data_IF_152759173028
#
_entry.id   IF_152759173028
#
_cell.length_a   1.000
_cell.length_b   1.000
_cell.length_c   1.000
_cell.angle_alpha   90.00
_cell.angle_beta   90.00
_cell.angle_gamma   90.00
#
_symmetry.space_group_name_H-M   'P 1'
#
loop_
_entity.id
_entity.type
_entity.pdbx_description
1 polymer ?
#
# COMPACT_ATOMS: atom_id res chain seq x y z
N UNK A 1 11.61 12.40 -2.68
CA UNK A 1 12.00 13.10 -3.73
C UNK A 1 13.15 12.41 -4.70
N UNK A 2 12.83 12.52 -5.83
CA UNK A 2 14.10 12.02 -7.21
C UNK A 2 15.05 13.42 -6.96
N UNK A 3 15.82 12.82 -6.99
CA UNK A 3 17.29 13.08 -7.33
C UNK A 3 17.64 14.07 -8.67
N UNK A 4 19.11 14.44 -8.83
CA UNK A 4 19.46 14.61 -10.17
C UNK A 4 19.80 13.52 -10.96
N UNK A 5 20.42 12.85 -10.12
CA UNK A 5 20.62 11.06 -10.77
C UNK A 5 19.31 10.21 -11.55
N UNK A 6 18.47 10.83 -10.99
CA UNK A 6 17.05 9.84 -10.60
C UNK A 6 16.75 9.45 -9.74
N UNK A 7 17.79 8.99 -8.60
CA UNK A 7 17.81 8.00 -7.50
C UNK A 7 16.16 8.72 -6.99
N UNK A 8 15.60 7.93 -6.20
CA UNK A 8 14.16 8.10 -5.25
C UNK A 8 15.40 8.06 -3.38
N UNK A 9 15.04 9.23 -2.93
CA UNK A 9 15.55 8.89 -1.65
C UNK A 9 14.22 9.79 -0.77
N UNK A 10 14.37 9.61 0.39
CA UNK A 10 13.51 9.95 1.56
C UNK A 10 13.97 10.21 2.43
N UNK A 11 13.39 11.87 3.30
CA UNK A 11 13.93 12.06 4.24
C UNK A 11 12.74 12.62 5.29
N UNK A 12 12.64 12.89 6.80
CA UNK A 12 12.05 13.05 7.88
C UNK A 12 12.21 14.82 7.29
N UNK A 13 10.12 15.17 7.15
CA UNK A 13 9.77 16.16 6.93
C UNK A 13 9.96 17.57 7.85
N UNK A 14 10.64 17.32 8.84
CA UNK A 14 11.60 17.76 9.96
C UNK A 14 12.63 18.77 9.80
N UNK A 15 12.43 20.42 9.72
CA UNK A 15 13.84 21.05 9.88
C UNK A 15 14.66 20.69 11.41
N UNK A 16 15.85 20.41 10.85
CA UNK A 16 16.44 20.21 11.81
C UNK A 16 16.88 21.74 13.31
N UNK A 17 16.75 22.69 12.50
CA UNK A 17 16.54 23.63 13.60
C UNK A 17 15.61 23.96 14.77
N UNK A 18 14.19 23.87 14.49
CA UNK A 18 13.26 24.18 15.61
C UNK A 18 12.31 22.99 14.88
N UNK A 19 12.23 22.21 14.51
CA UNK A 19 11.72 20.85 14.21
C UNK A 19 9.95 21.24 13.44
N UNK A 20 9.96 22.59 12.59
CA UNK A 20 9.31 23.27 11.31
C UNK A 20 9.12 22.22 10.37
N UNK A 21 8.01 22.03 10.08
CA UNK A 21 7.80 21.00 8.85
C UNK A 21 8.09 21.62 7.45
N UNK A 22 8.84 21.50 6.76
CA UNK A 22 9.62 22.06 5.52
C UNK A 22 8.70 22.08 4.56
N UNK A 23 7.85 21.42 4.16
CA UNK A 23 7.11 21.11 2.98
C UNK A 23 5.33 20.80 3.37
N UNK A 24 4.16 21.31 2.45
CA UNK A 24 2.91 20.95 2.54
C UNK A 24 2.90 20.34 0.91
N UNK A 25 2.48 19.09 0.52
CA UNK A 25 1.65 18.64 -0.69
C UNK A 25 2.51 18.04 -1.45
N UNK A 26 2.08 18.38 -3.25
CA UNK A 26 3.36 16.92 -3.65
C UNK A 26 3.62 18.37 -4.95
N UNK A 27 5.07 17.99 -5.28
CA UNK A 27 5.35 18.86 -6.33
C UNK A 27 6.99 18.77 -7.21
N UNK A 28 7.54 19.80 -7.49
CA UNK A 28 8.90 19.79 -7.81
C UNK A 28 10.03 20.76 -7.02
N UNK A 29 11.16 20.76 -6.54
CA UNK A 29 11.81 21.59 -5.71
C UNK A 29 13.19 21.31 -6.63
N UNK A 30 14.39 22.57 -6.05
CA UNK A 30 15.57 22.26 -6.57
C UNK A 30 16.21 22.43 -4.90
N UNK A 31 15.33 22.64 -3.96
CA UNK A 31 16.11 22.90 -2.85
C UNK A 31 14.90 22.31 -1.85
N UNK A 32 14.64 22.09 -0.74
CA UNK A 32 13.79 22.66 0.63
C UNK A 32 14.29 23.73 1.85
N UNK A 33 13.63 25.11 1.30
CA UNK A 33 13.77 26.11 2.70
C UNK A 33 12.86 26.50 3.23
N UNK A 34 13.12 25.77 4.61
CA UNK A 34 12.48 26.18 5.89
C UNK A 34 11.75 27.23 6.17
N UNK A 35 9.83 27.40 5.94
CA UNK A 35 9.65 28.83 6.08
C UNK A 35 9.76 29.39 7.47
N UNK A 36 10.45 28.97 8.36
CA UNK A 36 10.73 29.78 10.01
C UNK A 36 11.59 30.41 9.42
N UNK A 37 12.69 30.38 9.22
CA UNK A 37 13.69 30.73 9.44
C UNK A 37 15.09 30.35 8.50
N UNK A 38 14.13 30.09 7.07
CA UNK A 38 15.27 29.80 5.88
C UNK A 38 16.38 28.90 5.92
N UNK A 39 16.43 27.84 6.74
CA UNK A 39 17.65 26.70 6.75
C UNK A 39 17.30 25.98 5.70
N UNK A 40 17.78 26.01 4.65
CA UNK A 40 17.99 25.22 3.28
C UNK A 40 18.57 24.24 3.02
N UNK A 41 17.85 23.26 2.79
CA UNK A 41 18.70 21.81 2.21
C UNK A 41 18.50 21.79 0.95
N UNK A 42 19.64 20.93 0.44
CA UNK A 42 19.83 20.40 -1.23
C UNK A 42 18.64 19.28 -0.88
N UNK A 43 18.47 18.69 -2.31
CA UNK A 43 18.27 17.27 -2.97
C UNK A 43 18.50 16.13 -1.87
N UNK A 44 19.71 15.79 -2.03
CA UNK A 44 20.45 14.57 -0.56
C UNK A 44 20.33 14.90 0.81
N UNK A 45 19.47 16.03 1.18
CA UNK A 45 19.15 16.15 2.60
C UNK A 45 20.24 17.14 3.42
N UNK A 46 21.66 17.89 2.76
CA UNK A 46 22.51 18.39 3.38
C UNK A 46 21.90 19.86 3.66
N UNK A 47 22.54 20.40 4.87
CA UNK A 47 22.40 21.82 4.84
C UNK A 47 23.14 22.72 4.71
N UNK A 48 22.64 23.08 3.46
CA UNK A 48 23.46 24.09 2.66
C UNK A 48 23.30 25.82 2.99
N UNK A 49 22.42 25.95 3.77
CA UNK A 49 22.56 27.29 4.29
C UNK A 49 21.52 27.75 5.66
N UNK A 50 22.14 28.55 6.15
CA UNK A 50 21.96 28.60 7.62
C UNK A 50 21.72 30.23 7.94
N UNK A 51 21.02 30.78 7.78
CA UNK A 51 20.88 32.58 7.52
C UNK A 51 21.74 32.57 9.18
N UNK A 52 22.53 33.76 9.28
CA UNK A 52 23.44 34.42 10.78
C UNK A 52 23.95 33.26 11.85
N UNK A 53 23.91 32.10 11.30
CA UNK A 53 24.66 31.31 12.19
C UNK A 53 26.35 31.15 11.96
N UNK A 54 26.75 32.00 11.34
CA UNK A 54 28.11 32.58 11.20
C UNK A 54 29.00 32.77 12.69
N UNK A 55 28.36 33.56 13.26
CA UNK A 55 28.41 33.82 14.45
C UNK A 55 28.02 32.60 15.89
N UNK A 56 27.69 31.84 15.40
CA UNK A 56 27.18 30.87 16.95
C UNK A 56 28.43 29.65 16.49
N UNK A 57 28.80 29.47 18.00
CA UNK A 57 29.87 28.64 18.35
C UNK A 57 28.96 27.04 17.96
N UNK A 58 30.01 26.40 18.22
CA UNK A 58 29.36 24.48 17.75
C UNK A 58 28.56 24.36 16.57
N UNK A 59 28.53 25.46 15.97
CA UNK A 59 27.79 25.08 14.40
C UNK A 59 28.28 24.40 13.50
N UNK A 60 28.25 23.50 13.05
CA UNK A 60 28.19 22.81 12.39
C UNK A 60 27.43 22.16 10.53
N UNK A 61 27.37 23.33 9.41
CA UNK A 61 26.04 22.16 8.43
C UNK A 61 26.21 20.88 8.47
N UNK A 62 27.55 20.18 8.59
CA UNK A 62 27.93 19.03 7.88
C UNK A 62 27.05 17.95 8.59
N UNK A 63 26.65 18.69 10.04
CA UNK A 63 26.18 17.25 11.39
C UNK A 63 24.60 17.67 11.37
N UNK A 64 23.99 18.41 10.30
CA UNK A 64 22.64 19.27 10.09
C UNK A 64 21.58 19.18 9.53
N UNK A 65 22.39 17.68 8.31
CA UNK A 65 21.16 17.46 7.45
C UNK A 65 20.01 16.73 8.13
N UNK A 66 18.90 16.84 6.93
CA UNK A 66 17.73 16.13 7.12
C UNK A 66 18.17 14.61 7.90
N UNK A 67 17.06 14.27 8.73
CA UNK A 67 17.03 12.93 9.08
C UNK A 67 16.74 11.54 7.72
N UNK A 68 17.79 11.08 7.09
CA UNK A 68 17.20 9.87 6.24
C UNK A 68 15.98 9.04 6.60
N UNK A 69 15.40 8.48 5.63
CA UNK A 69 14.58 7.66 5.77
C UNK A 69 15.06 6.10 4.88
N UNK A 70 15.06 5.16 5.26
CA UNK A 70 15.37 4.41 4.53
C UNK A 70 14.30 3.93 3.28
N UNK A 71 14.55 4.25 2.12
CA UNK A 71 13.84 3.86 0.75
C UNK A 71 13.90 3.00 -0.10
N UNK A 72 13.37 2.20 -0.83
CA UNK A 72 13.77 1.26 -1.68
C UNK A 72 12.66 1.00 -2.70
N UNK A 73 12.92 0.57 -4.13
CA UNK A 73 11.93 0.59 -4.87
C UNK A 73 11.99 -0.88 -5.29
N UNK A 74 11.09 -1.39 -5.28
CA UNK A 74 10.23 -2.61 -5.80
C UNK A 74 9.21 -3.41 -6.26
N UNK A 75 9.32 -3.90 -7.65
CA UNK A 75 7.93 -3.90 -8.42
C UNK A 75 7.42 -2.31 -8.30
N UNK A 76 7.65 -1.50 -8.75
CA UNK A 76 7.45 -0.15 -9.14
C UNK A 76 6.25 0.50 -8.17
N UNK A 77 6.90 -0.03 -6.62
CA UNK A 77 6.53 0.49 -5.83
C UNK A 77 7.45 1.10 -5.11
N UNK A 78 7.12 2.17 -3.48
CA UNK A 78 8.43 2.78 -3.05
C UNK A 78 7.91 2.45 -1.98
N UNK A 79 8.92 1.65 -0.77
CA UNK A 79 8.28 1.20 0.28
C UNK A 79 9.52 2.23 1.46
N UNK A 80 9.26 2.29 2.03
CA UNK A 80 9.84 3.48 3.49
C UNK A 80 9.77 2.69 4.62
N UNK A 81 11.17 2.69 5.23
CA UNK A 81 11.29 2.02 6.87
C UNK A 81 12.12 3.14 7.39
N UNK A 82 11.43 3.70 9.06
CA UNK A 82 12.14 4.05 9.85
C UNK A 82 12.98 3.27 10.57
N UNK A 83 13.20 2.26 10.39
CA UNK A 83 13.87 1.18 11.08
C UNK A 83 14.76 1.10 9.70
N UNK A 84 16.22 1.29 10.27
CA UNK A 84 17.50 1.56 9.52
C UNK A 84 17.99 0.00 8.97
N UNK A 85 17.89 -0.74 9.68
CA UNK A 85 18.34 -2.16 9.98
C UNK A 85 17.19 -3.25 9.36
N UNK A 86 16.14 -2.54 8.67
CA UNK A 86 15.22 -3.36 8.10
C UNK A 86 15.49 -3.96 7.12
N UNK A 87 14.69 -5.18 7.04
CA UNK A 87 15.33 -6.27 6.28
C UNK A 87 14.41 -5.58 4.56
N UNK A 88 15.64 -5.90 3.67
CA UNK A 88 15.16 -5.83 2.16
C UNK A 88 13.97 -6.05 1.93
N UNK A 89 13.19 -4.89 0.93
CA UNK A 89 11.87 -5.83 0.87
C UNK A 89 11.82 -6.45 -0.09
N UNK A 90 12.83 -6.80 -1.22
CA UNK A 90 13.16 -7.57 -1.87
C UNK A 90 13.65 -9.34 -1.47
N UNK A 91 13.96 -9.13 -0.21
CA UNK A 91 14.09 -10.40 0.37
C UNK A 91 13.00 -10.82 1.04
N UNK A 92 12.55 -9.97 1.48
CA UNK A 92 11.04 -10.38 2.84
C UNK A 92 9.84 -10.82 1.38
N UNK A 93 9.94 -10.19 0.42
CA UNK A 93 8.93 -10.61 -0.56
C UNK A 93 9.41 -11.83 -1.49
N UNK A 94 10.54 -12.45 -1.40
CA UNK A 94 11.26 -13.36 -2.38
C UNK A 94 10.61 -14.35 -2.88
N UNK A 95 9.47 -14.78 -2.19
CA UNK A 95 8.66 -16.06 -2.66
C UNK A 95 7.07 -15.94 -3.67
N UNK A 96 6.79 -14.56 -2.83
CA UNK A 96 5.72 -13.50 -4.05
C UNK A 96 6.08 -13.16 -5.08
N UNK A 97 7.59 -12.79 -5.51
CA UNK A 97 7.84 -12.26 -6.32
C UNK A 97 7.50 -13.16 -8.38
N UNK A 98 8.04 -14.37 -7.90
CA UNK A 98 7.66 -15.06 -8.68
C UNK A 98 6.32 -15.34 -9.38
N UNK A 99 5.38 -15.16 -8.75
CA UNK A 99 3.88 -15.50 -8.65
C UNK A 99 3.17 -13.96 -9.43
N UNK A 100 3.99 -13.21 -8.96
CA UNK A 100 4.14 -11.62 -9.68
C UNK A 100 4.30 -10.68 -11.05
N UNK A 101 5.54 -11.83 -11.29
CA UNK A 101 6.74 -11.09 -12.19
C UNK A 101 6.11 -11.35 -13.68
N UNK A 102 5.07 -11.85 -13.82
CA UNK A 102 4.82 -11.87 -15.38
C UNK A 102 3.80 -10.94 -15.79
N UNK A 103 3.57 -10.04 -14.54
CA UNK A 103 2.53 -8.66 -14.59
C UNK A 103 3.24 -7.74 -15.54
N UNK A 104 4.16 -7.94 -14.88
CA UNK A 104 5.52 -6.39 -14.95
C UNK A 104 4.61 -5.61 -14.46
N UNK A 105 4.49 -5.50 -13.33
CA UNK A 105 2.88 -4.27 -13.06
C UNK A 105 3.96 -2.98 -12.31
N UNK A 106 5.26 -2.87 -12.65
CA UNK A 106 6.23 -1.70 -12.73
C UNK A 106 6.12 -0.81 -14.09
N UNK A 107 5.11 -1.66 -14.96
CA UNK A 107 4.95 -1.21 -16.08
C UNK A 107 3.91 -0.51 -16.25
N UNK A 108 2.92 -0.28 -15.38
CA UNK A 108 1.25 -0.41 -15.13
C UNK A 108 1.22 1.61 -14.73
N UNK A 109 0.72 1.88 -16.10
CA UNK A 109 0.55 3.85 -15.57
C UNK A 109 -0.74 4.02 -14.70
N UNK A 110 0.00 4.60 -13.34
CA UNK A 110 -1.24 4.74 -12.60
C UNK A 110 -2.42 5.70 -12.96
N UNK A 111 -3.69 5.73 -13.01
CA UNK A 111 -4.28 6.57 -13.60
C UNK A 111 -5.28 7.66 -12.79
N UNK A 112 -4.69 7.63 -11.04
CA UNK A 112 -5.35 8.15 -10.28
C UNK A 112 -4.50 7.95 -9.28
N UNK A 113 -4.41 8.75 -8.26
CA UNK A 113 -3.84 8.82 -6.95
C UNK A 113 -4.27 9.51 -5.53
N UNK A 114 -5.07 9.10 -4.41
CA UNK A 114 -6.00 9.99 -4.03
C UNK A 114 -5.72 9.33 -2.46
N UNK A 115 -6.07 10.62 -1.23
CA UNK A 115 -5.98 10.34 -0.27
C UNK A 115 -7.32 10.79 0.78
N UNK A 116 -7.53 9.37 1.29
CA UNK A 116 -8.79 9.25 2.59
C UNK A 116 -8.68 9.33 3.89
N UNK A 117 -9.75 9.55 4.60
CA UNK A 117 -10.09 9.44 6.01
C UNK A 117 -11.26 8.56 6.15
N UNK A 118 -10.88 7.25 7.20
CA UNK A 118 -11.84 6.09 7.17
C UNK A 118 -11.90 6.46 8.91
N UNK A 119 -13.64 6.69 9.53
CA UNK A 119 -13.61 5.94 10.76
C UNK A 119 -13.42 5.04 11.28
N UNK A 120 -12.37 3.82 11.48
CA UNK A 120 -11.93 2.70 11.53
C UNK A 120 -10.82 2.50 11.90
N UNK A 121 -10.34 1.52 12.64
CA UNK A 121 -9.09 0.95 12.58
C UNK A 121 -8.49 0.40 11.65
N UNK A 122 -7.38 0.36 11.75
CA UNK A 122 -6.71 -0.19 10.23
C UNK A 122 -6.88 -1.57 10.13
N UNK A 123 -6.74 -2.22 11.28
CA UNK A 123 -6.85 -3.49 11.27
C UNK A 123 -8.40 -4.51 10.59
N UNK A 124 -9.20 -3.37 10.45
CA UNK A 124 -10.03 -3.57 10.57
C UNK A 124 -10.90 -3.84 9.04
N UNK A 125 -9.82 -2.20 8.10
CA UNK A 125 -9.32 -2.17 7.16
C UNK A 125 -8.77 -3.14 6.00
N UNK A 126 -7.85 -3.99 6.97
CA UNK A 126 -6.83 -4.68 6.26
C UNK A 126 -7.26 -6.05 6.34
N UNK A 127 -8.40 -6.62 7.06
CA UNK A 127 -9.22 -7.32 7.34
C UNK A 127 -10.41 -7.71 6.09
N UNK A 128 -10.90 -7.04 6.12
CA UNK A 128 -12.28 -6.81 5.22
C UNK A 128 -11.48 -6.60 3.43
N UNK A 129 -9.93 -6.04 3.24
CA UNK A 129 -9.52 -5.83 2.19
C UNK A 129 -8.81 -7.62 1.89
N UNK A 130 -8.35 -7.73 2.17
CA UNK A 130 -7.52 -9.16 2.32
C UNK A 130 -8.17 -10.28 1.75
N UNK A 131 -9.83 -10.33 2.27
CA UNK A 131 -10.63 -11.69 1.46
C UNK A 131 -11.83 -11.63 0.85
N UNK A 132 -12.22 -12.28 0.08
CA UNK A 132 -13.36 -12.78 -0.88
C UNK A 132 -14.67 -12.81 -0.41
N UNK A 133 -14.80 -12.81 0.76
CA UNK A 133 -16.37 -13.79 1.43
C UNK A 133 -17.48 -12.85 1.31
N UNK A 134 -17.05 -11.55 1.65
CA UNK A 134 -17.96 -10.37 1.69
C UNK A 134 -18.03 -9.63 0.17
N UNK A 135 -17.12 -10.53 -0.76
CA UNK A 135 -17.31 -9.59 -2.25
C UNK A 135 -18.87 -10.24 -2.88
N UNK A 136 -19.59 -11.02 -3.14
CA UNK A 136 -21.07 -11.50 -3.22
C UNK A 136 -21.82 -10.88 -2.28
N UNK A 137 -21.53 -10.34 -1.53
CA UNK A 137 -23.16 -9.61 -1.25
C UNK A 137 -22.79 -7.78 -0.81
N UNK A 138 -21.69 -8.08 -0.31
CA UNK A 138 -21.17 -6.17 -0.13
C UNK A 138 -21.06 -5.84 -1.46
N UNK A 139 -20.79 -6.40 -2.54
CA UNK A 139 -20.63 -5.53 -3.45
C UNK A 139 -21.28 -6.20 -4.53
N UNK A 140 -22.36 -6.55 -4.46
CA UNK A 140 -23.42 -6.89 -5.45
C UNK A 140 -23.73 -5.74 -6.23
N UNK A 141 -23.99 -5.00 -6.67
CA UNK A 141 -23.86 -3.76 -7.52
C UNK A 141 -22.56 -3.77 -8.05
N UNK A 142 -21.37 -4.36 -7.89
CA UNK A 142 -19.54 -3.95 -8.71
C UNK A 142 -19.42 -5.20 -8.60
N UNK A 143 -18.29 -5.88 -8.34
CA UNK A 143 -17.79 -6.79 -8.64
C UNK A 143 -17.90 -8.05 -7.89
N UNK A 144 -19.10 -8.34 -6.91
CA UNK A 144 -19.55 -9.13 -6.82
C UNK A 144 -20.20 -10.03 -7.83
N UNK A 145 -20.92 -9.44 -8.52
CA UNK A 145 -21.25 -10.38 -9.87
C UNK A 145 -20.66 -11.47 -10.22
N UNK A 146 -18.79 -11.17 -10.50
CA UNK A 146 -18.14 -11.64 -11.32
C UNK A 146 -17.31 -12.31 -10.53
N UNK A 147 -17.60 -12.25 -9.58
CA UNK A 147 -16.37 -12.99 -8.40
C UNK A 147 -17.27 -14.72 -8.48
N UNK A 148 -16.09 -15.00 -8.78
CA UNK A 148 -15.99 -16.99 -8.48
C UNK A 148 -15.40 -17.77 -7.19
N UNK A 149 -16.58 -17.29 -6.11
CA UNK A 149 -15.45 -17.79 -5.09
C UNK A 149 -15.24 -19.13 -4.50
N UNK A 150 -15.45 -20.39 -5.71
CA UNK A 150 -15.23 -21.51 -5.70
C UNK A 150 -13.55 -21.60 -6.24
N UNK A 151 -13.16 -20.68 -7.12
CA UNK A 151 -11.94 -20.61 -7.03
C UNK A 151 -11.19 -19.44 -6.66
N UNK A 152 -11.57 -19.39 -5.73
CA UNK A 152 -10.13 -18.53 -5.07
C UNK A 152 -9.21 -19.89 -4.35
N UNK A 153 -8.11 -19.37 -4.77
CA UNK A 153 -6.77 -20.35 -4.08
C UNK A 153 -5.97 -19.35 -2.92
N UNK A 154 -4.98 -20.12 -2.59
CA UNK A 154 -3.83 -19.47 -1.39
C UNK A 154 -2.65 -20.24 -1.61
N UNK A 155 -1.64 -19.53 -0.73
CA UNK A 155 -0.63 -19.79 -0.74
C UNK A 155 -0.48 -21.70 -0.24
N UNK A 156 0.10 -22.15 -0.72
CA UNK A 156 0.47 -23.79 -0.50
C UNK A 156 1.11 -23.96 1.03
N UNK A 157 1.99 -22.99 0.90
CA UNK A 157 3.40 -23.03 1.48
C UNK A 157 2.83 -22.67 3.12
N UNK A 158 1.55 -21.92 3.58
CA UNK A 158 1.34 -21.25 4.82
C UNK A 158 1.38 -20.01 5.03
N UNK A 159 1.58 -19.43 7.00
CA UNK A 159 1.66 -17.85 6.58
C UNK A 159 3.31 -17.54 6.77
N UNK A 160 3.24 -16.47 6.24
CA UNK A 160 4.47 -15.48 5.63
C UNK A 160 4.31 -14.42 6.88
N UNK A 161 6.04 -13.92 6.88
CA UNK A 161 5.86 -12.87 8.00
C UNK A 161 5.80 -11.32 7.52
N UNK A 162 5.80 -11.01 6.49
CA UNK A 162 5.62 -9.90 5.13
C UNK A 162 4.53 -9.75 4.40
N UNK A 163 3.86 -10.76 3.91
CA UNK A 163 2.84 -11.00 3.51
C UNK A 163 1.65 -12.15 3.75
N UNK A 164 0.71 -11.98 3.27
CA UNK A 164 0.16 -12.78 2.05
C UNK A 164 -1.08 -12.56 0.95
N UNK A 165 -1.50 -13.61 0.52
CA UNK A 165 -2.05 -13.53 -1.11
C UNK A 165 -3.02 -14.38 -1.08
N UNK A 166 -4.26 -13.87 -1.79
CA UNK A 166 -5.37 -14.92 -2.39
C UNK A 166 -5.02 -14.86 -3.98
N UNK A 167 -5.71 -15.81 -4.57
CA UNK A 167 -5.62 -15.91 -6.29
C UNK A 167 -7.46 -16.17 -6.39
N UNK A 168 -7.78 -15.27 -7.06
CA UNK A 168 -8.96 -15.37 -8.56
C UNK A 168 -8.69 -15.21 -9.16
N UNK A 169 -9.05 -16.73 -10.16
CA UNK A 169 -8.98 -16.86 -11.16
C UNK A 169 -10.92 -16.66 -12.02
N UNK A 170 -10.48 -15.57 -12.85
CA UNK A 170 -11.99 -15.61 -13.54
C UNK A 170 -12.36 -15.94 -14.87
N UNK A 171 -13.43 -16.27 -14.93
CA UNK A 171 -14.11 -16.87 -15.99
C UNK A 171 -13.51 -16.15 -17.59
N UNK A 172 -13.20 -16.82 -18.55
CA UNK A 172 -13.01 -15.85 -19.93
C UNK A 172 -13.61 -14.79 -20.37
N UNK A 173 -14.84 -15.11 -20.24
CA UNK A 173 -16.07 -14.21 -20.21
C UNK A 173 -16.33 -12.56 -19.78
N UNK A 174 -15.01 -12.35 -18.94
CA UNK A 174 -15.20 -11.68 -18.02
C UNK A 174 -15.20 -10.22 -18.23
N UNK A 175 -15.61 -8.91 -18.09
CA UNK A 175 -14.94 -7.75 -18.66
C UNK A 175 -13.78 -7.14 -18.23
N UNK A 176 -13.39 -7.28 -16.53
CA UNK A 176 -12.37 -6.70 -16.15
C UNK A 176 -11.20 -7.63 -15.46
N UNK A 177 -10.19 -7.90 -15.54
CA UNK A 177 -9.04 -9.15 -15.11
C UNK A 177 -8.73 -9.55 -15.72
N UNK A 178 -8.93 -9.10 -16.89
CA UNK A 178 -8.77 -10.45 -18.23
C UNK A 178 -7.43 -9.63 -19.11
N UNK A 179 -5.98 -10.74 -19.27
CA UNK A 179 -4.93 -9.77 -20.32
C UNK A 179 -5.23 -9.67 -21.44
N UNK A 180 -5.20 -8.15 -21.90
CA UNK A 180 -5.62 -7.58 -23.05
C UNK A 180 -4.57 -8.90 -24.59
N UNK A 181 -5.06 -9.13 -25.54
CA UNK A 181 -4.97 -9.92 -26.72
C UNK A 181 -3.28 -9.54 -26.97
N UNK A 182 -2.99 -8.27 -26.99
CA UNK A 182 -1.26 -8.03 -26.89
C UNK A 182 -0.62 -8.39 -25.53
N UNK A 183 -1.48 -8.77 -24.74
CA UNK A 183 -0.31 -8.87 -23.58
C UNK A 183 0.53 -10.42 -24.03
N UNK A 184 1.35 -10.61 -24.12
CA UNK A 184 2.28 -11.97 -24.82
C UNK A 184 3.20 -12.66 -23.26
N UNK A 185 3.00 -11.70 -21.92
CA UNK A 185 3.68 -12.44 -21.05
C UNK A 185 2.73 -13.88 -20.39
N UNK A 186 1.70 -13.01 -19.55
CA UNK A 186 0.85 -13.91 -19.34
C UNK A 186 0.17 -15.16 -20.25
N UNK A 187 0.36 -16.28 -19.88
CA UNK A 187 -0.17 -17.31 -20.19
C UNK A 187 -1.36 -18.48 -19.60
N UNK A 188 -2.08 -19.25 -20.39
CA UNK A 188 -2.87 -19.76 -19.75
C UNK A 188 -3.61 -19.24 -18.40
N UNK A 189 -3.96 -19.98 -17.58
CA UNK A 189 -4.92 -19.36 -16.42
C UNK A 189 -4.42 -17.96 -15.92
N UNK A 190 -3.24 -17.70 -16.19
CA UNK A 190 -2.86 -16.49 -15.62
C UNK A 190 -2.99 -15.18 -16.28
N UNK A 191 -3.66 -15.58 -17.20
CA UNK A 191 -4.53 -14.41 -18.22
C UNK A 191 -5.47 -13.86 -17.72
N UNK A 192 -6.45 -14.64 -17.07
CA UNK A 192 -7.36 -14.52 -16.24
C UNK A 192 -7.16 -14.44 -14.77
N UNK A 193 -6.36 -14.35 -13.85
CA UNK A 193 -5.84 -14.57 -12.77
C UNK A 193 -5.46 -13.61 -12.12
N UNK A 194 -6.11 -12.87 -11.28
CA UNK A 194 -6.10 -11.36 -10.50
C UNK A 194 -4.79 -12.17 -9.00
N UNK A 195 -4.05 -11.54 -8.29
CA UNK A 195 -3.38 -11.93 -7.12
C UNK A 195 -3.99 -10.63 -6.35
N UNK A 196 -4.28 -10.57 -5.44
CA UNK A 196 -4.36 -10.12 -3.97
C UNK A 196 -3.37 -9.96 -3.29
N UNK A 197 -2.02 -9.20 -3.25
CA UNK A 197 -1.33 -9.41 -2.01
C UNK A 197 -1.94 -8.52 -0.83
N UNK A 198 -1.83 -8.60 0.56
CA UNK A 198 -1.38 -7.70 1.34
C UNK A 198 -0.17 -7.81 2.11
N UNK A 199 0.76 -7.02 1.57
CA UNK A 199 2.41 -6.59 2.22
C UNK A 199 1.82 -6.13 3.67
N UNK A 200 2.05 -7.27 4.90
CA UNK A 200 2.09 -6.21 6.13
C UNK A 200 3.03 -5.22 6.54
N UNK A 201 2.36 -4.25 7.55
CA UNK A 201 0.89 -4.13 7.58
C UNK A 201 0.24 -3.13 7.10
N UNK A 202 0.76 -2.61 6.13
CA UNK A 202 -0.25 -1.76 5.42
C UNK A 202 -0.38 -1.26 3.69
N UNK A 203 0.33 -2.31 3.22
CA UNK A 203 -0.09 -2.09 1.83
C UNK A 203 -0.55 -3.55 1.23
N UNK A 204 -1.74 -3.05 0.48
CA UNK A 204 -2.80 -3.81 -0.14
C UNK A 204 -2.64 -3.84 -1.56
N UNK A 205 -3.05 -4.25 -2.68
CA UNK A 205 -3.52 -4.41 -3.47
C UNK A 205 -4.08 -5.38 -3.92
N UNK A 206 -5.09 -5.24 -5.41
CA UNK A 206 -5.14 -6.28 -6.55
C UNK A 206 -4.64 -5.68 -7.63
N UNK A 207 -3.60 -7.35 -8.06
CA UNK A 207 -2.85 -6.77 -9.39
C UNK A 207 -3.53 -7.96 -10.08
N UNK A 208 -4.47 -7.54 -10.94
CA UNK A 208 -5.02 -8.43 -12.03
C UNK A 208 -4.73 -7.69 -13.73
N UNK A 209 -4.46 -9.02 -14.50
CA UNK A 209 -3.57 -8.69 -15.43
C UNK A 209 -3.60 -7.23 -16.67
N UNK A 210 -5.25 -6.88 -16.34
CA UNK A 210 -5.34 -5.31 -17.27
C UNK A 210 -5.04 -3.89 -16.36
N UNK A 211 -5.19 -4.46 -14.98
CA UNK A 211 -5.22 -3.27 -13.57
C UNK A 211 -4.86 -3.37 -12.37
N UNK A 212 -3.96 -2.28 -11.64
CA UNK A 212 -4.69 -2.69 -10.25
C UNK A 212 -5.11 -1.69 -9.65
N UNK A 213 -5.29 -1.86 -8.84
CA UNK A 213 -5.94 -0.78 -7.34
C UNK A 213 -5.70 -0.98 -6.00
N UNK A 214 -5.11 -0.33 -5.56
CA UNK A 214 -4.28 -0.30 -3.90
C UNK A 214 -4.96 0.52 -2.82
N UNK A 215 -4.33 0.24 -2.00
CA UNK A 215 -4.79 0.89 -0.64
C UNK A 215 -3.28 0.65 0.01
N UNK A 216 -2.68 1.96 0.81
CA UNK A 216 -1.69 1.83 0.97
C UNK A 216 -2.41 3.18 2.74
N UNK A 217 -2.31 2.07 3.83
CA UNK A 217 -3.22 2.18 5.23
C UNK A 217 -2.17 3.22 6.40
N UNK A 218 -2.52 4.21 6.28
CA UNK A 218 -1.50 4.78 7.80
C UNK A 218 -2.58 5.05 8.92
N UNK A 219 -2.23 4.16 10.14
CA UNK A 219 -3.04 4.81 11.41
C UNK A 219 -3.27 5.91 11.54
N UNK A 220 -4.43 6.51 12.23
CA UNK A 220 -4.40 7.73 12.75
C UNK A 220 -4.85 7.65 14.02
N UNK A 221 -4.58 7.38 15.01
CA UNK A 221 -5.10 6.53 16.18
C UNK A 221 -5.93 5.12 16.03
N UNK A 222 -6.56 5.06 17.39
CA UNK A 222 -7.58 3.62 16.98
C UNK A 222 -8.08 3.27 16.64
N UNK A 223 -9.14 4.68 15.91
CA UNK A 223 -10.79 4.47 15.25
C UNK A 223 -10.83 5.25 14.20
N UNK A 224 -9.24 5.57 13.66
CA UNK A 224 -9.26 6.58 12.24
C UNK A 224 -7.84 6.17 11.39
N UNK A 225 -8.31 5.49 10.09
CA UNK A 225 -7.27 5.37 9.20
C UNK A 225 -7.17 6.16 8.35
N UNK A 226 -6.12 6.74 7.53
CA UNK A 226 -5.58 7.32 6.57
C UNK A 226 -5.39 6.30 5.47
N UNK A 227 -5.68 6.98 4.51
CA UNK A 227 -5.83 5.58 3.61
C UNK A 227 -5.36 6.43 2.16
N UNK A 228 -3.78 5.56 1.41
CA UNK A 228 -3.80 6.05 0.17
C UNK A 228 -4.53 5.38 -0.97
N UNK A 229 -5.09 5.71 -1.59
CA UNK A 229 -5.73 4.52 -2.22
C UNK A 229 -5.37 5.43 -3.75
N UNK A 230 -5.58 4.34 -4.91
CA UNK A 230 -5.21 4.73 -5.89
C UNK A 230 -5.60 3.75 -7.09
N UNK A 231 -5.41 3.85 -8.75
CA UNK A 231 -5.36 2.69 -9.45
C UNK A 231 -4.55 2.71 -10.52
N UNK A 232 -3.84 1.98 -11.36
CA UNK A 232 -2.95 1.48 -12.26
C UNK A 232 -3.38 1.04 -13.80
N UNK A 233 -3.53 1.04 -14.95
CA UNK A 233 -3.83 0.26 -15.76
C UNK A 233 -2.26 -0.14 -16.66
N UNK A 234 -2.63 -1.42 -17.47
CA UNK A 234 -1.12 -2.09 -17.84
C UNK A 234 -1.57 -1.33 -19.13
N UNK A 235 -0.05 -0.90 -19.98
CA UNK A 235 -0.09 0.10 -20.67
C UNK A 235 -0.68 -0.04 -21.85
N UNK A 236 -1.11 -1.78 -22.04
CA UNK A 236 -1.48 -2.45 -23.37
C UNK A 236 -2.91 -2.09 -23.57
N UNK A 237 -3.82 -1.77 -22.46
CA UNK A 237 -5.23 -1.78 -22.55
C UNK A 237 -5.36 -0.15 -22.51
N UNK A 238 -4.98 0.51 -21.96
CA UNK A 238 -4.77 2.21 -22.77
C UNK A 238 -4.59 2.47 -23.48
N UNK A 239 -3.52 2.04 -24.46
CA UNK A 239 -3.06 2.26 -25.71
C UNK A 239 -4.38 2.27 -26.48
N UNK A 240 -4.99 0.95 -25.84
CA UNK A 240 -5.89 0.06 -27.01
C UNK A 240 -7.22 1.04 -26.99
N UNK A 241 -7.17 2.31 -26.17
CA UNK A 241 -8.62 3.10 -25.65
C UNK A 241 -8.00 4.07 -26.81
N UNK A 242 -9.52 4.92 -27.91
CA UNK A 242 -9.89 5.59 -28.61
C UNK A 242 -10.03 7.26 -28.23
N UNK A 243 -10.75 6.82 -26.37
CA UNK A 243 -10.72 7.63 -25.57
C UNK A 243 -10.35 7.17 -23.99
N UNK A 244 -9.15 7.64 -24.50
CA UNK A 244 -8.51 7.48 -23.21
C UNK A 244 -8.69 7.87 -22.03
N UNK A 245 -9.32 9.40 -21.79
CA UNK A 245 -9.63 10.14 -20.78
C UNK A 245 -11.04 9.54 -19.82
N UNK A 246 -11.85 9.45 -21.30
CA UNK A 246 -12.98 8.84 -20.82
C UNK A 246 -13.32 7.67 -20.15
N UNK A 247 -12.39 6.69 -20.50
CA UNK A 247 -12.04 5.23 -19.75
C UNK A 247 -11.48 5.16 -18.78
N UNK A 248 -10.86 6.22 -18.39
CA UNK A 248 -9.94 6.24 -16.88
C UNK A 248 -11.17 6.93 -15.91
N UNK A 249 -11.88 7.93 -16.38
CA UNK A 249 -13.08 8.59 -15.68
C UNK A 249 -14.04 7.44 -15.21
N UNK A 250 -14.58 6.63 -15.87
CA UNK A 250 -15.42 5.56 -16.13
C UNK A 250 -14.87 4.39 -14.78
N UNK A 251 -13.22 4.09 -15.30
CA UNK A 251 -12.65 3.34 -14.44
C UNK A 251 -12.46 3.64 -12.95
N UNK A 252 -12.40 5.21 -12.82
CA UNK A 252 -12.57 5.73 -11.63
C UNK A 252 -13.61 5.60 -10.69
N UNK A 253 -14.66 5.67 -11.40
CA UNK A 253 -16.19 6.19 -11.11
C UNK A 253 -16.54 4.66 -10.19
N UNK A 254 -16.15 3.37 -11.08
CA UNK A 254 -16.33 2.28 -11.11
C UNK A 254 -15.81 1.89 -9.29
N UNK A 255 -14.52 2.11 -9.29
CA UNK A 255 -13.36 1.89 -8.47
C UNK A 255 -14.15 2.78 -7.11
N UNK A 256 -14.32 4.06 -7.44
CA UNK A 256 -15.34 4.68 -6.41
C UNK A 256 -16.62 3.97 -5.59
N UNK A 257 -16.75 3.48 -6.40
CA UNK A 257 -18.52 3.02 -5.91
C UNK A 257 -18.39 1.59 -4.97
N UNK A 258 -17.05 0.98 -5.87
CA UNK A 258 -16.34 -0.46 -4.51
C UNK A 258 -15.88 0.48 -3.92
N UNK A 259 -15.25 0.92 -3.25
CA UNK A 259 -14.56 1.86 -2.22
C UNK A 259 -16.05 2.60 -1.11
N UNK A 260 -17.34 2.72 -1.85
CA UNK A 260 -18.04 3.33 -0.82
C UNK A 260 -18.99 2.27 -0.45
N UNK A 261 -18.49 0.95 -0.84
CA UNK A 261 -19.97 -0.27 -0.08
C UNK A 261 -18.41 -0.75 0.60
N UNK A 262 -17.52 -0.91 0.55
CA UNK A 262 -16.57 -0.88 1.47
C UNK A 262 -16.13 -0.30 2.89
N UNK A 263 -16.23 1.05 2.57
CA UNK A 263 -16.17 2.24 3.78
C UNK A 263 -17.51 1.81 4.84
N UNK A 264 -18.73 1.50 4.14
CA UNK A 264 -19.98 1.24 5.12
C UNK A 264 -19.90 -0.04 5.80
N UNK A 265 -19.17 -1.14 5.33
CA UNK A 265 -19.22 -2.32 5.95
C UNK A 265 -17.78 -2.29 7.10
N UNK A 266 -16.74 -1.80 6.47
CA UNK A 266 -15.82 -1.71 7.23
C UNK A 266 -15.98 -0.38 8.88
N UNK A 267 -16.87 0.41 8.80
CA UNK A 267 -17.09 1.45 9.66
C UNK A 267 -17.98 0.59 10.62
N UNK A 268 -19.13 -0.47 10.11
CA UNK A 268 -20.08 -1.00 10.83
C UNK A 268 -19.59 -1.69 11.19
N UNK A 269 -18.55 -2.35 11.12
CA UNK A 269 -17.77 -3.53 11.81
C UNK A 269 -17.20 -2.95 13.01
N UNK A 270 -16.09 -1.73 12.41
CA UNK A 270 -15.63 -1.23 13.45
C UNK A 270 -16.43 -0.62 14.83
N UNK A 271 -17.52 -0.21 14.25
CA UNK A 271 -18.32 0.14 15.73
C UNK A 271 -18.97 -1.03 16.22
N UNK A 272 -19.45 -1.99 15.73
CA UNK A 272 -20.00 -3.37 15.53
C UNK A 272 -18.58 -4.20 17.23
N UNK A 273 -17.30 -3.97 16.49
CA UNK A 273 -16.36 -4.22 17.77
C UNK A 273 -16.13 -3.61 18.84
N UNK A 274 -16.70 -2.22 18.93
CA UNK A 274 -16.84 -1.51 20.26
C UNK A 274 -17.80 -2.01 21.27
N UNK A 275 -18.75 -2.49 20.78
CA UNK A 275 -20.00 -2.92 21.68
C UNK A 275 -19.15 -3.81 22.83
N UNK A 276 -20.05 -3.78 24.01
CA UNK A 276 -19.65 -4.39 25.04
C UNK A 276 -20.44 -5.96 25.25
N UNK A 277 -21.02 -6.11 23.66
CA UNK A 277 -21.45 -7.40 23.40
C UNK A 277 -20.68 -8.11 22.59
N UNK A 278 -19.46 -7.06 21.75
CA UNK A 278 -19.01 -7.58 20.79
C UNK A 278 -18.11 -8.86 21.36
N UNK A 279 -18.43 -10.41 20.30
CA UNK A 279 -17.36 -11.37 20.60
C UNK A 279 -16.57 -12.10 19.26
N UNK A 280 -15.51 -12.35 19.03
CA UNK A 280 -14.90 -12.63 17.95
C UNK A 280 -15.97 -14.00 17.28
N UNK A 281 -16.00 -14.59 16.24
CA UNK A 281 -16.95 -15.41 15.59
C UNK A 281 -15.58 -16.53 14.69
N UNK A 282 -15.91 -17.61 14.62
CA UNK A 282 -14.77 -18.65 13.70
C UNK A 282 -14.61 -17.81 12.55
N UNK A 283 -13.64 -17.91 11.54
CA UNK A 283 -13.33 -17.53 9.95
C UNK A 283 -13.77 -18.96 9.30
N UNK A 284 -14.53 -18.66 8.03
CA UNK A 284 -14.83 -18.97 6.92
C UNK A 284 -13.43 -19.52 6.34
N UNK A 285 -13.24 -20.65 5.73
CA UNK A 285 -12.33 -20.97 4.77
C UNK A 285 -11.60 -19.78 3.81
N UNK A 286 -12.18 -19.12 3.49
CA UNK A 286 -12.02 -18.16 2.41
C UNK A 286 -11.41 -16.73 3.08
N UNK A 287 -11.62 -16.89 4.29
CA UNK A 287 -10.79 -15.77 5.52
C UNK A 287 -9.16 -16.43 5.96
N UNK A 288 -8.51 -17.26 5.29
CA UNK A 288 -7.75 -17.92 5.10
C UNK A 288 -6.30 -16.71 5.83
N UNK A 289 -6.86 -16.02 4.66
CA UNK A 289 -5.65 -13.99 4.89
C UNK A 289 -5.81 -13.85 6.18
N UNK A 290 -6.97 -13.71 7.00
CA UNK A 290 -7.30 -13.50 8.22
C UNK A 290 -6.87 -13.97 8.71
N UNK A 291 -6.84 -15.17 9.22
CA UNK A 291 -5.67 -16.00 10.18
C UNK A 291 -4.38 -15.91 10.04
N UNK A 292 -3.77 -15.78 9.05
CA UNK A 292 -2.63 -15.33 8.79
C UNK A 292 -2.05 -14.22 9.23
N UNK A 293 -2.98 -13.21 8.97
CA UNK A 293 -2.48 -11.56 9.30
C UNK A 293 -2.78 -11.97 10.99
N UNK A 294 -3.51 -12.40 11.46
CA UNK A 294 -3.57 -12.94 13.10
C UNK A 294 -2.65 -13.15 13.57
N UNK A 295 -1.93 -14.47 12.72
CA UNK A 295 -0.66 -14.91 13.21
C UNK A 295 0.39 -14.03 13.41
N UNK A 296 0.24 -13.09 12.49
CA UNK A 296 1.73 -12.19 11.84
C UNK A 296 1.62 -11.19 12.77
N UNK A 297 0.56 -10.32 13.23
CA UNK A 297 -0.11 -9.55 14.91
C UNK A 297 0.36 -10.42 15.88
N UNK A 298 0.14 -11.32 16.18
CA UNK A 298 0.54 -11.69 17.39
C UNK A 298 2.25 -12.16 17.67
N UNK A 299 2.60 -12.70 16.65
CA UNK A 299 4.37 -12.55 16.17
C UNK A 299 4.74 -11.37 16.72
N UNK A 300 4.36 -10.28 15.99
CA UNK A 300 4.59 -9.07 16.34
C UNK A 300 4.64 -8.48 17.66
N UNK A 301 3.56 -8.32 18.13
CA UNK A 301 3.10 -8.12 19.42
C UNK A 301 3.12 -8.89 20.81
N UNK A 302 2.80 -9.64 20.71
CA UNK A 302 3.29 -10.80 21.50
C UNK A 302 4.62 -11.35 22.13
N UNK A 303 5.48 -11.79 20.72
CA UNK A 303 6.70 -12.49 21.35
C UNK A 303 7.67 -11.47 21.59
N UNK A 304 7.09 -10.07 21.66
CA UNK A 304 7.78 -8.49 21.64
C UNK A 304 7.64 -8.64 23.04
N UNK A 305 6.80 -9.11 24.14
CA UNK A 305 6.59 -9.02 25.76
C UNK A 305 8.41 -8.72 26.34
N UNK A 306 8.43 -7.73 26.45
CA UNK A 306 9.93 -7.78 27.96
C UNK A 306 9.61 -7.96 29.01
N UNK A 307 8.06 -8.89 28.97
CA UNK A 307 8.14 -9.45 30.29
C UNK A 307 8.56 -11.12 30.46
N UNK A 308 8.52 -11.55 29.04
CA UNK A 308 9.82 -12.93 28.54
C UNK A 308 10.44 -13.49 28.66
N UNK A 309 11.46 -12.23 28.91
CA UNK A 309 13.04 -12.26 28.71
C UNK A 309 13.52 -11.91 30.32
N UNK A 310 12.95 -11.97 31.20
CA UNK A 310 13.10 -12.25 32.65
C UNK A 310 12.98 -13.70 33.34
N UNK A 311 12.73 -14.87 32.48
CA UNK A 311 13.00 -15.70 32.94
C UNK A 311 13.94 -16.91 32.36
N UNK A 312 15.25 -16.81 32.40
CA UNK A 312 16.04 -18.03 32.25
C UNK A 312 17.34 -17.56 33.08
#
# INVERSE_FOLDING_TARGET
FRGGDGTIQAHANVCRHRMMRLVDGRGNARKFTCPYHAWTYDLDGQLVAAPFMDKTECFNKADLGLHPVRCEIYQGWIYLSLDPNAEPVADALADLTPIMADYAQEDYVTIFAEDHVWDTNWKCLTENFMESYHLPVAHKATVGAHQNTDQTSFDPAGAHDAYTYQLFTKRDTTPVGCAHPNNTRLKGRWRNTSVMPTVFPSHMYVLAPDHLWYLALQPDGVGRTRIRYGAAIAPEMLAAQNDRDGFIADTKAFLDQVQIEDKHVVEGMYRGAQSPLGSSGPLSWLERANHEFTQYLARRLCDNDPCDRQSD
#
